data_IF_344506908643
#
_entry.id   IF_344506908643
#
_cell.length_a   1.000
_cell.length_b   1.000
_cell.length_c   1.000
_cell.angle_alpha   90.00
_cell.angle_beta   90.00
_cell.angle_gamma   90.00
#
_symmetry.space_group_name_H-M   'P 1'
#
loop_
_entity.id
_entity.type
_entity.pdbx_description
1 polymer ?
#
# COMPACT_ATOMS: atom_id res chain seq x y z
N UNK A 1 13.52 -16.59 5.02
CA UNK A 1 12.50 -16.43 4.71
C UNK A 1 12.61 -16.68 2.77
N UNK A 2 12.57 -17.80 2.45
CA UNK A 2 12.80 -17.81 0.41
C UNK A 2 11.13 -17.43 -0.01
N UNK A 3 10.77 -16.75 -1.19
CA UNK A 3 9.98 -16.05 -1.68
C UNK A 3 10.14 -16.76 -2.66
N UNK A 4 8.93 -17.40 -3.47
CA UNK A 4 9.16 -18.20 -4.46
C UNK A 4 8.50 -17.27 -5.32
N UNK A 5 8.83 -17.02 -6.79
CA UNK A 5 8.47 -15.59 -7.56
C UNK A 5 7.96 -16.51 -8.99
N UNK A 6 6.59 -17.00 -9.32
CA UNK A 6 6.47 -17.10 -11.01
C UNK A 6 7.14 -16.97 -11.55
N UNK A 7 7.32 -17.75 -12.76
CA UNK A 7 8.46 -17.24 -13.53
C UNK A 7 8.07 -15.79 -14.70
N UNK A 8 7.03 -15.98 -15.09
CA UNK A 8 5.79 -14.70 -16.08
C UNK A 8 6.78 -13.03 -15.01
N UNK A 9 6.24 -13.32 -13.82
CA UNK A 9 6.99 -11.83 -12.94
C UNK A 9 8.32 -12.27 -12.72
N UNK A 10 9.09 -13.16 -12.76
CA UNK A 10 10.41 -12.76 -12.87
C UNK A 10 10.87 -12.53 -13.98
N UNK A 11 10.76 -12.97 -15.11
CA UNK A 11 10.79 -12.22 -16.77
C UNK A 11 10.38 -11.03 -16.89
N UNK A 12 9.16 -10.56 -16.34
CA UNK A 12 8.91 -9.15 -16.13
C UNK A 12 9.73 -8.13 -15.16
N UNK A 13 10.62 -8.78 -13.81
CA UNK A 13 10.91 -8.17 -12.98
C UNK A 13 11.92 -7.67 -13.96
N UNK A 14 12.91 -8.53 -14.65
CA UNK A 14 13.88 -9.10 -15.30
C UNK A 14 14.18 -7.67 -16.68
N UNK A 15 13.02 -7.60 -16.97
CA UNK A 15 12.83 -6.49 -18.44
C UNK A 15 12.66 -4.55 -17.51
N UNK A 16 11.99 -5.09 -16.89
CA UNK A 16 11.79 -3.49 -15.67
C UNK A 16 13.17 -2.84 -14.85
N UNK A 17 13.77 -4.32 -14.69
CA UNK A 17 15.39 -4.01 -14.29
C UNK A 17 15.82 -3.35 -15.04
N UNK A 18 16.11 -4.15 -16.54
CA UNK A 18 17.11 -3.86 -16.97
C UNK A 18 17.14 -2.51 -18.09
N UNK A 19 16.01 -2.17 -18.05
CA UNK A 19 15.13 -0.57 -18.55
C UNK A 19 15.76 0.45 -17.25
N UNK A 20 15.94 0.21 -16.08
CA UNK A 20 16.32 1.12 -15.12
C UNK A 20 18.02 0.96 -14.75
N UNK A 21 18.63 0.05 -15.41
CA UNK A 21 20.10 0.34 -15.26
C UNK A 21 19.96 -0.73 -14.00
N UNK A 22 19.39 -1.26 -13.19
CA UNK A 22 19.59 -2.06 -11.99
C UNK A 22 19.65 -3.38 -11.66
N UNK A 23 19.90 -4.42 -10.82
CA UNK A 23 19.83 -5.51 -10.55
C UNK A 23 18.04 -5.45 -9.79
N UNK A 24 17.67 -7.24 -10.60
CA UNK A 24 16.55 -7.67 -10.46
C UNK A 24 16.37 -7.19 -8.94
N UNK A 25 16.94 -7.85 -8.26
CA UNK A 25 17.42 -8.13 -6.93
C UNK A 25 16.88 -6.79 -6.03
N UNK A 26 17.46 -5.69 -6.65
CA UNK A 26 17.46 -4.45 -5.75
C UNK A 26 15.80 -3.94 -6.31
N UNK A 27 15.39 -4.22 -7.78
CA UNK A 27 13.81 -3.60 -7.96
C UNK A 27 12.90 -4.28 -7.32
N UNK A 28 13.50 -5.55 -7.01
CA UNK A 28 12.53 -6.67 -6.08
C UNK A 28 12.38 -6.12 -4.73
N UNK A 29 13.34 -5.75 -4.53
CA UNK A 29 13.67 -5.21 -2.78
C UNK A 29 12.77 -3.85 -2.40
N UNK A 30 13.12 -2.91 -3.66
CA UNK A 30 12.36 -1.71 -3.42
C UNK A 30 10.88 -1.89 -3.88
N UNK A 31 10.41 -2.38 -4.19
CA UNK A 31 9.26 -2.89 -4.69
C UNK A 31 8.28 -3.14 -3.88
N UNK A 32 8.99 -4.39 -2.64
CA UNK A 32 8.53 -5.05 -1.43
C UNK A 32 8.29 -3.75 -0.21
N UNK A 33 9.89 -3.01 -0.16
CA UNK A 33 9.71 -2.26 0.68
C UNK A 33 8.57 -1.01 0.88
N UNK A 34 8.27 -0.87 -0.43
CA UNK A 34 7.01 0.30 -1.06
C UNK A 34 5.76 -0.23 -0.63
N UNK A 35 5.69 -1.74 -0.73
CA UNK A 35 4.26 -2.37 -0.87
C UNK A 35 4.07 -2.73 0.50
N UNK A 36 5.06 -2.84 1.28
CA UNK A 36 4.88 -3.07 2.68
C UNK A 36 4.59 -2.07 3.60
N UNK A 37 5.23 -0.52 3.13
CA UNK A 37 5.26 0.73 3.88
C UNK A 37 3.23 1.36 3.52
N UNK A 38 3.37 0.86 2.17
CA UNK A 38 1.57 1.30 1.74
C UNK A 38 0.88 0.55 2.45
N UNK A 39 0.95 -0.91 2.54
CA UNK A 39 0.26 -1.54 3.45
C UNK A 39 -0.18 -0.98 5.21
N UNK A 40 1.19 -1.16 5.49
CA UNK A 40 1.16 -0.18 7.04
C UNK A 40 0.70 1.30 7.18
N UNK A 41 0.58 1.87 6.12
CA UNK A 41 0.27 3.28 5.81
C UNK A 41 -1.47 3.17 6.33
N UNK A 42 -1.68 2.39 5.13
CA UNK A 42 -3.40 2.02 4.96
C UNK A 42 -3.97 1.66 6.19
N UNK A 43 -2.97 0.34 6.90
CA UNK A 43 -3.58 0.09 8.31
C UNK A 43 -3.69 0.89 8.89
N UNK A 44 -2.79 1.67 9.33
CA UNK A 44 -2.64 2.74 10.32
C UNK A 44 -3.85 4.15 10.13
N UNK A 45 -4.14 4.05 8.73
CA UNK A 45 -4.99 5.11 7.86
C UNK A 45 -6.33 4.36 8.75
N UNK A 46 -6.78 3.39 7.96
CA UNK A 46 -7.88 2.34 8.70
C UNK A 46 -8.26 2.85 10.20
N UNK A 47 -7.07 2.67 11.69
CA UNK A 47 -7.27 2.37 12.62
C UNK A 47 -7.40 3.74 13.19
N UNK A 48 -7.06 4.95 12.63
CA UNK A 48 -7.21 6.28 12.53
C UNK A 48 -8.92 6.61 12.12
N UNK A 49 -9.56 6.03 11.26
CA UNK A 49 -10.98 6.23 11.05
C UNK A 49 -12.02 5.14 11.39
N UNK A 50 -11.15 4.02 12.09
CA UNK A 50 -11.90 3.37 12.92
C UNK A 50 -12.37 3.72 14.56
N UNK A 51 -11.09 4.43 14.75
CA UNK A 51 -11.44 5.39 15.74
C UNK A 51 -12.06 6.85 16.17
N UNK A 52 -12.47 6.95 14.77
CA UNK A 52 -13.43 8.36 14.55
C UNK A 52 -14.77 7.64 14.15
N UNK A 53 -15.26 6.96 15.27
CA UNK A 53 -16.84 6.91 14.89
C UNK A 53 -17.48 7.67 15.78
N UNK A 54 -17.00 8.46 16.74
CA UNK A 54 -17.57 9.56 16.80
C UNK A 54 -17.74 11.25 16.33
N UNK A 55 -17.33 11.21 15.07
CA UNK A 55 -17.54 11.94 13.72
C UNK A 55 -18.89 12.02 13.11
N UNK A 56 -19.44 11.20 13.32
CA UNK A 56 -21.07 11.14 12.76
C UNK A 56 -21.67 12.48 13.20
N UNK A 57 -21.13 13.61 12.82
CA UNK A 57 -21.78 14.91 12.53
C UNK A 57 -23.28 14.86 12.79
N UNK A 58 -23.14 15.46 13.91
CA UNK A 58 -24.64 15.72 14.58
C UNK A 58 -25.03 16.83 13.49
N UNK A 59 -25.21 17.03 12.87
CA UNK A 59 -26.14 17.52 11.92
C UNK A 59 -27.74 17.90 12.79
N UNK A 60 -27.32 18.91 13.96
CA UNK A 60 -28.90 19.42 15.07
C UNK A 60 -29.68 19.64 13.90
N UNK A 61 -30.43 18.96 13.70
CA UNK A 61 -31.96 19.03 13.15
C UNK A 61 -32.73 20.76 13.83
N UNK A 62 -32.16 21.64 13.29
CA UNK A 62 -32.87 23.04 13.68
C UNK A 62 -34.32 22.86 13.03
N UNK A 63 -35.25 22.65 13.21
CA UNK A 63 -36.46 22.76 12.98
C UNK A 63 -36.67 24.02 13.51
N UNK A 64 -37.18 24.79 11.80
CA UNK A 64 -37.54 26.05 11.95
C UNK A 64 -39.21 25.68 11.96
N UNK A 65 -39.62 26.23 12.84
CA UNK A 65 -40.96 26.49 13.44
C UNK A 65 -41.06 27.78 13.93
#
# INVERSE_FOLDING_TARGET
MRIDIPLDLAQRLYAAARTLGRKPEECALDAIRTFVIDCEDAATLRSQLGGSTDYVVRIQDYGID
#
